data_IF_725718821081
#
_entry.id   IF_725718821081
#
_cell.length_a   1.000
_cell.length_b   1.000
_cell.length_c   1.000
_cell.angle_alpha   90.00
_cell.angle_beta   90.00
_cell.angle_gamma   90.00
#
_symmetry.space_group_name_H-M   'P 1'
#
loop_
_entity.id
_entity.type
_entity.pdbx_description
1 polymer ?
#
# COMPACT_ATOMS: atom_id res chain seq x y z
N UNK A 1 -14.68 -1.45 21.79
CA UNK A 1 -15.18 -0.95 22.91
C UNK A 1 -14.14 -0.55 23.44
N UNK A 2 -14.32 0.83 24.22
CA UNK A 2 -13.47 1.25 24.76
C UNK A 2 -13.61 0.50 26.47
N UNK A 3 -12.32 0.45 27.46
CA UNK A 3 -12.66 0.29 28.58
C UNK A 3 -14.30 0.35 29.73
N UNK A 4 -14.49 1.94 29.53
CA UNK A 4 -15.71 2.14 29.76
C UNK A 4 -17.19 1.76 28.96
N UNK A 5 -16.76 0.63 28.07
CA UNK A 5 -17.96 0.57 27.32
C UNK A 5 -18.75 1.48 25.81
N UNK A 6 -17.91 2.39 26.12
CA UNK A 6 -18.02 3.86 25.04
C UNK A 6 -17.12 3.06 23.12
N UNK A 7 -18.40 3.36 22.35
CA UNK A 7 -17.72 3.46 21.25
C UNK A 7 -16.32 3.50 21.20
N UNK A 8 -15.39 2.96 20.39
CA UNK A 8 -14.40 3.43 20.32
C UNK A 8 -14.33 4.18 19.26
N UNK A 9 -14.05 5.99 19.32
CA UNK A 9 -13.46 6.51 17.84
C UNK A 9 -12.34 6.02 17.10
N UNK A 10 -12.61 6.36 15.75
CA UNK A 10 -11.51 5.35 14.88
C UNK A 10 -10.91 6.63 14.27
N UNK A 11 -11.55 7.89 13.86
CA UNK A 11 -11.11 8.82 13.53
C UNK A 11 -10.17 9.60 14.36
N UNK A 12 -8.74 9.75 13.43
CA UNK A 12 -7.54 10.38 14.48
C UNK A 12 -7.76 11.87 14.40
N UNK A 13 -8.27 12.59 13.73
CA UNK A 13 -8.58 14.07 13.87
C UNK A 13 -9.36 14.41 15.35
N UNK A 14 -10.81 13.16 15.38
CA UNK A 14 -11.60 13.74 16.20
C UNK A 14 -11.01 13.01 17.47
N UNK A 15 -10.21 12.06 17.47
CA UNK A 15 -9.28 11.81 18.53
C UNK A 15 -8.59 12.67 19.02
N UNK A 16 -7.51 13.63 18.84
CA UNK A 16 -6.84 14.76 18.77
C UNK A 16 -7.51 16.24 19.03
N UNK A 17 -8.75 15.95 18.57
CA UNK A 17 -9.07 17.46 18.67
C UNK A 17 -10.43 16.89 20.39
N UNK A 18 -10.72 15.73 20.81
CA UNK A 18 -11.03 15.16 22.01
C UNK A 18 -9.83 15.75 23.03
N UNK A 19 -8.87 14.57 22.72
CA UNK A 19 -7.57 15.15 23.18
C UNK A 19 -7.11 16.24 24.05
N UNK A 20 -7.36 17.61 22.67
CA UNK A 20 -6.86 19.00 22.84
C UNK A 20 -7.87 19.38 23.40
N UNK A 21 -9.18 19.27 23.60
CA UNK A 21 -10.61 19.36 24.48
C UNK A 21 -10.29 19.57 25.81
N UNK A 22 -9.60 17.73 26.42
CA UNK A 22 -9.56 17.29 27.40
C UNK A 22 -8.48 18.31 28.26
N UNK A 23 -7.44 18.52 27.85
CA UNK A 23 -6.34 19.21 28.11
C UNK A 23 -6.51 20.65 28.35
N UNK A 24 -7.26 21.38 27.68
CA UNK A 24 -7.95 22.31 27.78
C UNK A 24 -8.53 22.95 29.60
N UNK A 25 -9.40 21.57 29.76
CA UNK A 25 -9.90 21.92 30.82
C UNK A 25 -9.39 21.56 32.05
N UNK A 26 -9.46 23.02 33.10
CA UNK A 26 -8.95 22.74 34.05
C UNK A 26 -9.09 21.83 35.23
N UNK A 27 -8.15 20.95 35.58
CA UNK A 27 -8.62 20.17 36.62
C UNK A 27 -7.77 21.06 37.92
N UNK A 28 -8.53 21.32 38.52
CA UNK A 28 -8.09 21.86 39.80
C UNK A 28 -7.51 20.87 41.02
N UNK A 29 -7.95 21.18 42.85
CA UNK A 29 -7.71 19.94 43.06
C UNK A 29 -9.04 18.76 43.55
N UNK A 30 -9.58 18.65 42.22
CA UNK A 30 -10.45 17.61 42.14
C UNK A 30 -10.24 16.31 41.72
N UNK A 31 -10.04 15.34 42.43
CA UNK A 31 -9.61 13.80 42.08
C UNK A 31 -10.35 13.42 40.91
N UNK A 32 -11.63 14.06 40.94
CA UNK A 32 -12.53 13.35 39.90
C UNK A 32 -12.20 14.01 38.26
N UNK A 33 -12.30 15.23 38.24
CA UNK A 33 -11.40 16.18 37.12
C UNK A 33 -10.17 15.33 36.43
N UNK A 34 -8.96 15.14 37.63
CA UNK A 34 -8.11 14.31 37.45
C UNK A 34 -8.21 13.07 37.10
N UNK A 35 -9.39 12.21 37.42
CA UNK A 35 -9.45 10.60 36.63
C UNK A 35 -9.90 11.20 35.62
N UNK A 36 -10.67 12.06 34.81
CA UNK A 36 -11.05 12.12 33.63
C UNK A 36 -10.31 12.61 32.79
N UNK A 37 -9.44 13.28 33.01
CA UNK A 37 -8.38 13.62 32.27
C UNK A 37 -7.02 12.71 31.88
N UNK A 38 -6.88 11.95 32.74
CA UNK A 38 -6.31 10.53 32.56
C UNK A 38 -6.80 9.70 31.95
N UNK A 39 -7.99 9.39 31.97
CA UNK A 39 -9.05 9.03 31.15
C UNK A 39 -9.48 9.28 29.35
N UNK A 40 -9.04 10.11 29.49
CA UNK A 40 -9.54 11.45 27.98
C UNK A 40 -8.21 11.18 26.96
N UNK A 41 -6.61 10.81 28.04
CA UNK A 41 -5.09 10.90 27.36
C UNK A 41 -4.80 9.13 27.10
N UNK A 42 -5.35 8.30 28.35
CA UNK A 42 -5.72 7.19 28.02
C UNK A 42 -5.95 6.49 26.78
N UNK A 43 -7.32 7.25 26.10
CA UNK A 43 -8.40 6.93 25.29
C UNK A 43 -7.95 7.31 23.99
N UNK A 44 -7.28 8.45 23.83
CA UNK A 44 -6.34 8.78 23.22
C UNK A 44 -5.46 8.26 22.54
N UNK A 45 -4.40 7.44 23.45
CA UNK A 45 -3.22 6.77 23.41
C UNK A 45 -3.71 5.86 23.11
N UNK A 46 -4.36 4.98 23.10
CA UNK A 46 -5.16 3.61 22.45
C UNK A 46 -5.48 3.80 21.13
N UNK A 47 -6.36 5.12 20.86
CA UNK A 47 -6.73 5.41 19.43
C UNK A 47 -5.60 5.44 18.66
N UNK A 48 -4.71 6.70 18.92
CA UNK A 48 -3.51 6.72 18.19
C UNK A 48 -2.55 5.43 17.90
N UNK A 49 -2.38 4.62 18.53
CA UNK A 49 -2.06 3.21 18.45
C UNK A 49 -2.88 2.63 17.33
N UNK A 50 -3.96 2.86 17.48
CA UNK A 50 -4.74 1.58 16.56
C UNK A 50 -4.84 2.31 14.91
N UNK A 51 -4.94 3.78 15.02
CA UNK A 51 -4.63 4.70 14.14
C UNK A 51 -2.91 4.03 13.03
N UNK A 52 -1.90 4.38 14.27
CA UNK A 52 -0.69 3.80 13.37
C UNK A 52 -0.50 3.16 12.80
N UNK A 53 -0.99 1.53 13.48
CA UNK A 53 -1.36 0.05 13.18
C UNK A 53 -1.70 -0.16 11.83
N UNK A 54 -3.13 0.68 11.63
CA UNK A 54 -3.79 0.98 10.87
C UNK A 54 -2.81 1.41 9.05
N UNK A 55 -2.01 2.35 9.68
CA UNK A 55 -0.81 3.37 8.77
C UNK A 55 0.19 2.35 8.22
N UNK A 56 0.62 0.95 9.22
CA UNK A 56 1.40 0.40 9.17
C UNK A 56 0.99 -0.43 8.08
N UNK A 57 0.01 -1.37 8.61
CA UNK A 57 -1.11 -2.41 7.65
C UNK A 57 -0.90 -1.84 6.60
N UNK A 58 -1.71 -0.85 5.77
CA UNK A 58 -1.72 -0.12 4.38
C UNK A 58 -0.22 0.27 4.26
N UNK A 59 0.73 0.84 4.99
CA UNK A 59 2.11 0.66 3.85
C UNK A 59 2.87 -0.62 3.62
N UNK A 60 2.99 -1.68 4.78
CA UNK A 60 3.35 -2.89 4.05
C UNK A 60 2.39 -3.64 3.35
N UNK A 61 1.16 -3.61 3.07
CA UNK A 61 0.52 -3.45 1.83
C UNK A 61 1.09 -3.38 0.74
N UNK A 62 1.50 -2.16 0.91
CA UNK A 62 2.29 -1.41 -0.77
C UNK A 62 3.38 -1.78 -0.81
N UNK A 63 4.06 -2.15 0.42
CA UNK A 63 5.65 -2.55 0.10
C UNK A 63 5.67 -3.61 -0.84
N UNK A 64 4.26 -4.78 -0.53
CA UNK A 64 4.45 -5.97 -1.27
C UNK A 64 3.55 -5.86 -2.79
N UNK A 65 3.05 -4.93 -3.05
CA UNK A 65 2.62 -4.30 -4.15
C UNK A 65 3.19 -3.56 -5.59
N UNK A 66 4.40 -3.22 -4.20
CA UNK A 66 5.44 -2.44 -5.36
C UNK A 66 6.30 -3.84 -5.89
N UNK A 67 7.05 -4.68 -4.97
CA UNK A 67 7.75 -6.10 -5.05
C UNK A 67 6.95 -6.57 -6.05
N UNK A 68 5.38 -6.90 -6.07
CA UNK A 68 4.96 -7.10 -7.38
C UNK A 68 4.85 -6.21 -8.47
N UNK A 69 4.88 -5.63 -8.79
CA UNK A 69 4.96 -4.57 -9.77
C UNK A 69 6.45 -4.44 -10.42
N UNK A 70 7.72 -4.67 -9.61
CA UNK A 70 9.03 -4.97 -10.43
C UNK A 70 9.13 -6.68 -10.53
N UNK A 71 8.48 -7.76 -9.91
CA UNK A 71 8.33 -8.64 -10.70
C UNK A 71 7.46 -8.74 -11.93
N UNK A 72 6.02 -8.17 -12.42
CA UNK A 72 5.59 -7.60 -13.13
C UNK A 72 6.54 -6.91 -14.31
N UNK A 73 7.20 -5.79 -13.96
CA UNK A 73 8.07 -4.92 -14.96
C UNK A 73 9.22 -6.12 -15.66
N UNK A 74 9.52 -7.04 -14.83
CA UNK A 74 10.58 -8.32 -15.52
C UNK A 74 10.15 -8.72 -16.22
N UNK A 75 9.00 -9.51 -16.15
CA UNK A 75 8.11 -10.68 -16.31
C UNK A 75 7.67 -9.93 -17.97
N UNK A 76 7.39 -8.37 -18.14
CA UNK A 76 7.32 -7.50 -19.16
C UNK A 76 8.50 -7.45 -20.26
N UNK A 77 9.38 -7.24 -19.54
CA UNK A 77 10.51 -6.88 -20.56
C UNK A 77 10.94 -8.50 -21.12
N UNK A 78 11.17 -10.28 -20.19
CA UNK A 78 11.09 -10.71 -20.76
C UNK A 78 10.05 -11.17 -22.13
N UNK A 79 8.86 -10.99 -21.71
CA UNK A 79 7.70 -11.30 -22.69
C UNK A 79 8.19 -10.95 -24.40
N UNK A 80 8.66 -9.18 -24.03
CA UNK A 80 8.91 -7.87 -25.20
C UNK A 80 10.16 -9.02 -25.87
N UNK A 81 11.26 -9.46 -24.79
CA UNK A 81 12.42 -10.03 -26.13
C UNK A 81 12.01 -11.46 -26.29
N UNK A 82 11.21 -12.19 -25.79
CA UNK A 82 10.55 -13.39 -26.36
C UNK A 82 9.81 -13.48 -27.70
N UNK A 83 9.06 -12.58 -27.67
CA UNK A 83 8.28 -11.91 -28.85
C UNK A 83 8.69 -11.01 -29.88
N UNK A 84 10.10 -10.53 -29.24
CA UNK A 84 11.07 -9.93 -30.52
C UNK A 84 11.72 -11.05 -31.27
N UNK A 85 12.40 -11.93 -30.44
CA UNK A 85 13.03 -13.32 -31.31
C UNK A 85 11.93 -14.06 -31.97
N UNK A 86 10.79 -14.41 -31.50
CA UNK A 86 9.77 -15.07 -32.12
C UNK A 86 9.36 -14.36 -33.53
N UNK A 87 9.69 -12.95 -33.53
CA UNK A 87 9.34 -12.25 -34.67
C UNK A 87 10.56 -12.13 -35.60
N UNK A 88 11.44 -12.12 -34.96
CA UNK A 88 13.37 -12.25 -35.87
C UNK A 88 12.90 -13.77 -36.46
N UNK A 89 12.80 -14.73 -35.89
CA UNK A 89 12.75 -15.97 -36.41
C UNK A 89 11.79 -16.16 -37.35
N UNK A 90 10.24 -15.56 -37.17
CA UNK A 90 9.18 -15.62 -38.36
C UNK A 90 9.96 -14.83 -39.58
N UNK A 91 10.21 -13.92 -39.29
CA UNK A 91 10.74 -12.58 -40.59
C UNK A 91 11.97 -13.72 -41.47
N UNK A 92 12.78 -13.85 -40.71
CA UNK A 92 14.47 -14.49 -41.25
C UNK A 92 14.00 -15.79 -41.42
N UNK A 93 13.08 -16.44 -41.47
CA UNK A 93 13.09 -17.92 -42.23
C UNK A 93 12.16 -17.20 -43.05
N UNK A 94 11.39 -16.20 -43.25
CA UNK A 94 10.47 -16.38 -44.74
C UNK A 94 11.66 -15.72 -45.75
N UNK A 95 12.24 -14.33 -45.07
CA UNK A 95 13.70 -14.24 -45.95
C UNK A 95 14.19 -15.26 -47.13
N UNK A 96 14.66 -16.40 -46.10
CA UNK A 96 15.97 -17.71 -46.47
C UNK A 96 14.35 -18.70 -47.34
N UNK A 97 13.60 -18.82 -46.78
CA UNK A 97 12.97 -19.43 -48.20
C UNK A 97 11.95 -18.51 -49.36
N UNK A 98 11.64 -17.30 -49.37
CA UNK A 98 12.42 -16.46 -50.58
C UNK A 98 13.17 -16.54 -51.64
N UNK A 99 14.65 -16.17 -51.33
CA UNK A 99 15.76 -16.48 -51.69
C UNK A 99 15.82 -17.47 -52.53
N UNK A 100 15.42 -18.60 -51.55
CA UNK A 100 15.53 -20.15 -52.30
C UNK A 100 14.32 -20.20 -53.17
N UNK A 101 13.22 -19.78 -53.26
CA UNK A 101 12.05 -19.64 -54.04
C UNK A 101 12.61 -19.17 -55.41
N UNK A 102 13.16 -18.16 -55.67
CA UNK A 102 13.89 -17.24 -56.08
C UNK A 102 14.45 -17.69 -57.16
N UNK A 103 16.25 -18.48 -56.56
CA UNK A 103 17.11 -19.01 -56.97
C UNK A 103 16.40 -19.84 -58.42
N UNK A 104 15.53 -20.91 -57.22
CA UNK A 104 15.04 -21.83 -57.69
C UNK A 104 14.56 -21.38 -58.92
N UNK A 105 13.92 -20.54 -59.24
CA UNK A 105 12.17 -20.43 -60.45
C UNK A 105 13.51 -19.54 -61.55
N UNK A 106 15.16 -19.21 -61.80
CA UNK A 106 15.72 -18.56 -61.98
C UNK A 106 17.20 -19.55 -62.85
N UNK A 107 16.92 -20.95 -61.96
CA UNK A 107 17.90 -22.04 -63.10
C UNK A 107 16.34 -22.78 -63.81
#
# INVERSE_FOLDING_TARGET
ADPDGSASETNLFAMLDSAIAALKTPVADSEADKETAAAALDKTNRGLKNSLNNVLTVRAELGTQLNELESLDSLGSDRALGQTQQMSDLVDVDWNATISSYIMQQT
#
